data_IF_351302344440
#
_entry.id   IF_351302344440
#
_cell.length_a   1.000
_cell.length_b   1.000
_cell.length_c   1.000
_cell.angle_alpha   90.00
_cell.angle_beta   90.00
_cell.angle_gamma   90.00
#
_symmetry.space_group_name_H-M   'P 1'
#
loop_
_entity.id
_entity.type
_entity.pdbx_description
1 polymer ?
#
# COMPACT_ATOMS: atom_id res chain seq x y z
N UNK A 1 2.16 -27.08 -3.89
CA UNK A 1 1.01 -26.57 -2.55
C UNK A 1 0.62 -25.62 -2.50
N UNK A 2 0.93 -24.34 -4.02
CA UNK A 2 0.19 -22.90 -4.26
C UNK A 2 -0.56 -22.79 -4.85
N UNK A 3 -1.78 -23.54 -4.24
CA UNK A 3 -3.08 -22.94 -4.98
C UNK A 3 -3.70 -21.98 -3.60
N UNK A 4 -4.16 -21.00 -4.51
CA UNK A 4 -5.39 -19.85 -3.88
C UNK A 4 -5.17 -18.96 -3.27
N UNK A 5 -4.41 -17.95 -3.36
CA UNK A 5 -4.29 -16.80 -2.88
C UNK A 5 -5.26 -15.86 -3.68
N UNK A 6 -6.13 -15.34 -3.39
CA UNK A 6 -7.18 -14.24 -4.18
C UNK A 6 -6.69 -12.72 -4.12
N UNK A 7 -5.93 -12.88 -3.23
CA UNK A 7 -4.75 -10.82 -3.43
C UNK A 7 -3.67 -11.68 -4.25
N UNK A 8 -2.72 -12.74 -4.31
CA UNK A 8 -1.96 -12.47 -5.24
C UNK A 8 -2.42 -12.83 -7.12
N UNK A 9 -3.88 -13.67 -6.75
CA UNK A 9 -4.51 -13.74 -8.11
C UNK A 9 -4.95 -12.48 -8.51
N UNK A 10 -6.03 -11.59 -7.45
CA UNK A 10 -6.47 -10.58 -8.02
C UNK A 10 -5.48 -9.63 -8.86
N UNK A 11 -4.01 -9.31 -8.15
CA UNK A 11 -2.59 -8.65 -8.38
C UNK A 11 -2.09 -9.22 -8.92
N UNK A 12 -1.79 -10.38 -9.60
CA UNK A 12 -1.23 -10.88 -11.01
C UNK A 12 -2.24 -10.80 -12.19
N UNK A 13 -3.56 -11.15 -11.68
CA UNK A 13 -4.31 -10.82 -13.32
C UNK A 13 -4.71 -8.98 -13.79
N UNK A 14 -5.19 -8.87 -12.68
CA UNK A 14 -5.09 -7.34 -12.60
C UNK A 14 -3.86 -5.96 -13.41
N UNK A 15 -2.32 -7.03 -12.54
CA UNK A 15 -1.13 -6.36 -13.29
C UNK A 15 -0.65 -6.39 -14.31
N UNK A 16 -1.46 -7.30 -15.38
CA UNK A 16 -1.38 -7.12 -16.71
C UNK A 16 -1.97 -5.78 -17.10
N UNK A 17 -1.62 -4.46 -16.54
CA UNK A 17 -2.12 -3.02 -16.31
C UNK A 17 -1.42 -2.02 -17.81
N UNK A 18 -1.69 -3.28 -19.07
CA UNK A 18 -1.68 -2.19 -20.22
C UNK A 18 -3.12 -0.82 -19.74
N UNK A 19 -4.50 -1.54 -19.36
CA UNK A 19 -5.35 -0.63 -19.50
C UNK A 19 -5.11 0.40 -18.68
N UNK A 20 -4.88 0.30 -17.15
CA UNK A 20 -4.51 1.24 -16.53
C UNK A 20 -3.81 2.33 -16.80
N UNK A 21 -2.71 1.82 -17.28
CA UNK A 21 -1.41 2.65 -17.44
C UNK A 21 -1.72 4.01 -17.72
N UNK A 22 -2.32 4.21 -18.80
CA UNK A 22 -2.90 5.11 -19.54
C UNK A 22 -3.83 6.28 -18.73
N UNK A 23 -4.92 5.37 -17.84
CA UNK A 23 -5.43 6.39 -16.68
C UNK A 23 -4.68 6.47 -15.63
N UNK A 24 -3.98 5.61 -14.68
CA UNK A 24 -2.66 6.22 -13.87
C UNK A 24 -2.26 7.46 -14.37
N UNK A 25 -1.62 7.37 -15.83
CA UNK A 25 -0.93 8.65 -15.95
C UNK A 25 -1.48 9.68 -15.96
N UNK A 26 -3.01 9.76 -16.84
CA UNK A 26 -3.89 10.63 -16.83
C UNK A 26 -4.72 11.00 -15.24
N UNK A 27 -4.61 10.26 -14.58
CA UNK A 27 -4.93 10.57 -12.79
C UNK A 27 -3.51 11.70 -12.31
N UNK A 28 -2.73 11.05 -12.83
CA UNK A 28 -1.74 11.64 -12.00
C UNK A 28 -1.36 13.02 -12.43
N UNK A 29 -1.57 13.24 -13.94
CA UNK A 29 -1.58 14.62 -14.17
C UNK A 29 -2.41 15.40 -13.55
N UNK A 30 -4.28 14.90 -13.60
CA UNK A 30 -5.27 15.63 -13.44
C UNK A 30 -4.74 15.87 -11.58
N UNK A 31 -4.45 14.98 -10.75
CA UNK A 31 -4.26 15.49 -9.67
C UNK A 31 -3.04 16.11 -9.23
N UNK A 32 -2.16 16.26 -10.03
CA UNK A 32 -0.53 17.43 -10.05
C UNK A 32 -1.38 18.78 -9.86
N UNK A 33 -2.60 19.09 -10.97
CA UNK A 33 -3.30 20.74 -11.07
C UNK A 33 -3.96 20.66 -10.31
N UNK A 34 -4.59 19.63 -9.57
CA UNK A 34 -6.00 20.28 -9.07
C UNK A 34 -5.95 19.76 -7.09
N UNK A 35 -4.57 20.17 -6.93
CA UNK A 35 -4.71 19.88 -5.31
C UNK A 35 -5.22 21.67 -4.65
N UNK A 36 -6.69 21.65 -4.47
CA UNK A 36 -7.53 23.06 -3.65
C UNK A 36 -7.06 23.13 -2.26
N UNK A 37 -6.23 21.99 -1.44
CA UNK A 37 -5.94 22.38 0.39
C UNK A 37 -4.26 22.46 0.16
N UNK A 38 -3.74 22.55 -0.65
CA UNK A 38 -2.32 23.00 -1.12
C UNK A 38 -1.46 23.94 -1.31
N UNK A 39 -2.34 24.88 -2.23
CA UNK A 39 -2.80 26.62 -2.59
C UNK A 39 -1.07 26.30 -3.52
N UNK A 40 -0.46 25.41 -4.35
CA UNK A 40 0.22 25.46 -5.24
C UNK A 40 -0.26 26.27 -6.44
N UNK A 41 0.83 27.20 -6.14
CA UNK A 41 0.15 28.37 -7.39
C UNK A 41 1.15 28.17 -8.55
N UNK A 42 0.71 27.63 -9.65
CA UNK A 42 1.44 27.49 -10.56
C UNK A 42 2.74 28.54 -11.28
N UNK A 43 2.49 29.30 -10.34
CA UNK A 43 3.21 30.75 -10.88
C UNK A 43 4.51 30.47 -9.78
N UNK A 44 4.48 30.11 -8.71
CA UNK A 44 5.51 30.42 -7.87
C UNK A 44 6.21 29.14 -7.00
N UNK A 45 7.15 29.35 -6.49
CA UNK A 45 7.79 27.87 -5.41
C UNK A 45 7.42 27.77 -4.12
N UNK A 46 6.15 26.47 -4.24
CA UNK A 46 5.74 26.68 -2.82
C UNK A 46 6.05 25.45 -1.72
N UNK A 47 6.31 25.67 -0.46
CA UNK A 47 7.25 24.24 0.42
C UNK A 47 5.98 23.32 0.11
N UNK A 48 6.53 22.49 -0.03
CA UNK A 48 5.67 20.77 0.03
C UNK A 48 6.04 19.96 0.82
N UNK A 49 5.68 19.34 1.98
CA UNK A 49 6.24 18.22 2.31
C UNK A 49 6.10 17.00 2.07
N UNK A 50 7.15 16.51 1.07
CA UNK A 50 7.39 14.96 0.52
C UNK A 50 6.35 14.14 0.75
N UNK A 51 6.75 13.75 2.07
CA UNK A 51 5.66 11.90 2.11
C UNK A 51 4.27 12.06 2.06
N UNK A 52 3.72 12.72 2.92
CA UNK A 52 2.51 13.50 2.45
C UNK A 52 2.04 13.41 1.35
N UNK A 53 2.92 14.45 0.23
CA UNK A 53 2.14 14.63 -0.94
C UNK A 53 2.02 13.36 -1.92
N UNK A 54 3.36 12.87 -1.87
CA UNK A 54 3.35 11.40 -2.30
C UNK A 54 2.57 10.15 -2.04
N UNK A 55 2.28 10.21 -0.27
CA UNK A 55 1.18 9.15 -0.27
C UNK A 55 -0.13 9.52 -0.51
N UNK A 56 -0.64 11.25 -1.00
CA UNK A 56 -1.82 11.27 -1.44
C UNK A 56 -2.22 11.31 -2.87
N UNK A 57 -0.95 11.03 -3.82
CA UNK A 57 -1.37 10.85 -5.10
C UNK A 57 -0.98 9.65 -5.31
N UNK A 58 -0.43 8.82 -4.17
CA UNK A 58 -0.53 7.43 -4.68
C UNK A 58 -1.73 6.72 -4.18
N UNK A 59 -2.35 7.15 -2.86
CA UNK A 59 -3.24 6.71 -1.80
C UNK A 59 -4.52 6.83 -3.19
N UNK A 60 -4.55 7.75 -4.09
CA UNK A 60 -5.89 7.76 -5.23
C UNK A 60 -5.60 7.59 -6.63
N UNK A 61 -4.14 6.76 -6.60
CA UNK A 61 -3.97 6.03 -7.63
C UNK A 61 -4.42 4.62 -7.78
N UNK A 62 -4.05 4.38 -6.30
CA UNK A 62 -4.30 3.19 -5.78
C UNK A 62 -6.04 2.48 -5.39
N UNK A 63 -6.69 4.19 -4.97
CA UNK A 63 -8.03 3.95 -4.93
C UNK A 63 -8.56 3.93 -6.67
N UNK A 64 -8.03 4.29 -7.42
CA UNK A 64 -8.76 4.00 -8.94
C UNK A 64 -8.40 2.58 -9.26
N UNK A 65 -8.09 1.81 -8.93
CA UNK A 65 -7.49 0.82 -9.71
C UNK A 65 -8.54 -0.30 -8.84
N UNK A 66 -8.60 -0.01 -7.30
CA UNK A 66 -9.49 -1.10 -6.26
C UNK A 66 -10.81 -0.63 -6.28
N UNK A 67 -11.13 0.35 -6.76
CA UNK A 67 -12.54 1.14 -6.07
C UNK A 67 -13.36 1.95 -7.65
N UNK A 68 -12.33 1.87 -8.41
CA UNK A 68 -12.62 2.97 -10.03
C UNK A 68 -12.72 4.01 -9.89
N UNK A 69 -13.96 4.44 -10.91
CA UNK A 69 -13.24 6.20 -11.19
C UNK A 69 -14.43 6.73 -10.36
N UNK A 70 -15.93 5.92 -9.80
CA UNK A 70 -16.89 6.64 -9.00
C UNK A 70 -16.26 6.49 -7.48
N UNK A 71 -15.07 6.21 -7.16
CA UNK A 71 -14.98 6.39 -5.74
C UNK A 71 -13.48 7.24 -5.45
N UNK A 72 -12.77 7.02 -6.28
CA UNK A 72 -11.16 7.10 -6.32
C UNK A 72 -10.82 8.91 -6.00
N UNK A 73 -12.37 9.42 -6.29
CA UNK A 73 -12.21 10.76 -5.97
C UNK A 73 -13.21 11.53 -4.76
N UNK A 74 -13.85 10.57 -4.65
CA UNK A 74 -14.53 10.61 -3.31
C UNK A 74 -13.78 10.69 -2.05
N UNK A 75 -13.47 12.02 -1.46
CA UNK A 75 -12.76 12.29 0.20
C UNK A 75 -13.72 11.76 0.84
N UNK A 76 -14.76 11.18 1.07
CA UNK A 76 -15.45 10.76 2.01
C UNK A 76 -15.18 9.23 2.07
N UNK A 77 -14.72 8.58 0.76
CA UNK A 77 -14.37 7.21 1.16
C UNK A 77 -13.07 7.09 1.56
N UNK A 78 -12.25 8.00 0.65
CA UNK A 78 -10.63 8.05 1.30
C UNK A 78 -10.72 8.29 2.55
N UNK A 79 -11.26 9.15 3.53
CA UNK A 79 -11.49 9.40 4.46
C UNK A 79 -11.77 8.45 5.38
N UNK A 80 -12.52 8.07 4.86
CA UNK A 80 -13.40 6.80 5.48
C UNK A 80 -12.33 5.55 5.93
N UNK A 81 -12.11 5.31 4.73
CA UNK A 81 -10.83 3.77 4.51
C UNK A 81 -9.26 4.24 5.46
N UNK A 82 -9.17 5.43 5.42
CA UNK A 82 -7.93 6.10 6.16
C UNK A 82 -8.42 5.93 7.58
N UNK A 83 -9.41 6.51 8.01
CA UNK A 83 -10.13 6.43 9.72
C UNK A 83 -10.16 4.47 10.32
N UNK A 84 -10.62 4.18 9.00
CA UNK A 84 -10.44 2.20 8.96
C UNK A 84 -9.55 1.78 9.46
N UNK A 85 -8.28 2.43 8.93
CA UNK A 85 -6.61 1.57 9.14
C UNK A 85 -6.63 2.22 10.39
N UNK A 86 -6.43 3.63 10.72
CA UNK A 86 -6.00 3.66 11.87
C UNK A 86 -6.86 3.46 13.27
N UNK A 87 -8.30 3.40 13.17
CA UNK A 87 -8.83 2.71 14.06
C UNK A 87 -8.78 1.17 14.11
N UNK A 88 -8.17 0.40 13.42
CA UNK A 88 -7.77 -0.94 13.48
C UNK A 88 -6.48 -0.67 14.24
N UNK A 89 -5.52 -0.07 13.82
CA UNK A 89 -4.03 -0.39 14.42
C UNK A 89 -4.36 -0.19 15.69
N UNK A 90 -5.01 0.71 16.03
CA UNK A 90 -5.64 1.04 17.91
C UNK A 90 -6.34 -0.09 18.37
N UNK A 91 -7.25 -0.74 17.75
CA UNK A 91 -7.80 -1.82 18.22
C UNK A 91 -7.26 -2.50 18.55
N UNK A 92 -6.19 -3.39 17.40
CA UNK A 92 -5.15 -4.53 17.53
C UNK A 92 -4.61 -4.31 19.15
N UNK A 93 -3.87 -3.14 18.88
CA UNK A 93 -2.84 -2.64 20.63
C UNK A 93 -3.50 -2.64 21.51
N UNK A 94 -4.39 -2.08 21.54
CA UNK A 94 -5.46 -1.89 22.58
C UNK A 94 -6.61 -3.20 22.78
N UNK A 95 -6.68 -4.06 22.21
CA UNK A 95 -7.15 -5.44 22.55
C UNK A 95 -6.14 -6.39 22.98
N UNK A 96 -4.68 -6.38 22.61
CA UNK A 96 -3.74 -7.02 22.74
C UNK A 96 -3.23 -6.83 24.64
N UNK A 97 -3.52 -5.12 24.72
CA UNK A 97 -2.97 -5.10 26.11
C UNK A 97 -4.11 -5.17 27.31
N UNK A 98 -4.99 -5.15 26.72
CA UNK A 98 -6.07 -5.29 27.67
C UNK A 98 -7.04 -6.59 27.82
N UNK A 99 -7.47 -7.06 27.03
CA UNK A 99 -7.89 -8.41 26.89
C UNK A 99 -6.75 -9.75 27.24
N UNK A 100 -7.14 -10.81 27.99
CA UNK A 100 -6.75 -12.18 28.31
C UNK A 100 -6.94 -12.47 26.40
N UNK A 101 -6.26 -13.36 26.19
CA UNK A 101 -6.47 -14.27 24.58
C UNK A 101 -7.44 -14.65 25.35
N UNK A 102 -8.31 -15.34 25.54
CA UNK A 102 -9.33 -16.22 25.93
C UNK A 102 -10.83 -15.23 25.98
N UNK A 103 -10.71 -14.49 26.12
CA UNK A 103 -11.67 -13.35 26.59
C UNK A 103 -11.77 -12.25 25.31
N UNK A 104 -10.77 -12.44 24.14
CA UNK A 104 -10.63 -10.92 23.08
C UNK A 104 -11.69 -11.06 22.37
N UNK A 105 -12.77 -12.37 22.40
CA UNK A 105 -14.31 -11.56 21.57
C UNK A 105 -15.28 -10.95 22.35
N UNK A 106 -14.92 -10.40 23.75
CA UNK A 106 -15.31 -9.54 24.15
C UNK A 106 -14.98 -8.24 23.95
N UNK A 107 -14.09 -7.82 23.46
CA UNK A 107 -13.77 -6.77 22.89
C UNK A 107 -14.02 -6.19 22.01
N UNK A 108 -14.99 -7.07 20.79
CA UNK A 108 -16.11 -6.87 19.82
C UNK A 108 -17.18 -5.64 20.61
N UNK A 109 -17.57 -6.08 21.44
CA UNK A 109 -18.91 -5.66 22.24
C UNK A 109 -18.50 -4.25 23.33
N UNK A 110 -17.28 -4.18 23.93
CA UNK A 110 -16.82 -3.69 25.31
C UNK A 110 -15.68 -2.62 24.87
N UNK A 111 -14.89 -2.76 23.69
CA UNK A 111 -14.13 -2.16 23.66
C UNK A 111 -13.97 -0.90 22.54
N UNK A 112 -14.28 0.29 23.13
CA UNK A 112 -14.33 1.56 22.06
C UNK A 112 -13.23 1.65 20.96
N UNK A 113 -12.00 1.23 20.54
CA UNK A 113 -11.40 1.33 19.37
C UNK A 113 -12.17 -0.05 18.40
N UNK A 114 -12.01 -0.67 19.28
CA UNK A 114 -13.11 -2.07 18.51
C UNK A 114 -14.51 -1.93 17.71
N UNK A 115 -15.02 -1.03 18.02
CA UNK A 115 -16.65 -0.51 18.15
C UNK A 115 -16.33 0.48 16.63
N UNK A 116 -15.00 1.06 16.98
CA UNK A 116 -14.91 2.30 16.02
C UNK A 116 -14.43 1.53 14.51
N UNK A 117 -13.41 0.62 14.57
CA UNK A 117 -13.34 -0.31 13.37
C UNK A 117 -14.87 -0.58 12.75
N UNK A 118 -16.01 -1.32 13.34
CA UNK A 118 -17.10 -1.76 12.89
C UNK A 118 -17.91 -0.34 12.06
N UNK A 119 -17.51 0.39 13.02
CA UNK A 119 -18.31 1.89 12.92
C UNK A 119 -17.76 2.63 11.47
N UNK A 120 -16.64 2.39 11.05
CA UNK A 120 -15.96 2.94 9.82
C UNK A 120 -16.06 1.88 8.38
N UNK A 121 -16.48 0.41 9.23
CA UNK A 121 -16.55 -0.36 8.11
C UNK A 121 -18.16 -0.27 7.85
N UNK A 122 -19.03 0.15 8.45
CA UNK A 122 -20.56 0.63 7.56
C UNK A 122 -20.16 1.66 7.50
N UNK A 123 -19.76 2.92 7.62
CA UNK A 123 -19.77 3.97 6.32
C UNK A 123 -19.01 3.28 4.93
N UNK A 124 -18.07 2.91 5.00
CA UNK A 124 -17.40 2.67 3.78
C UNK A 124 -18.55 1.60 3.34
N UNK A 125 -19.37 1.13 3.63
CA UNK A 125 -20.43 0.20 2.40
C UNK A 125 -21.65 0.47 2.93
N UNK A 126 -21.82 1.62 3.27
CA UNK A 126 -23.11 2.62 2.69
C UNK A 126 -22.39 3.73 1.75
N UNK A 127 -21.54 4.30 1.76
CA UNK A 127 -20.65 4.90 0.07
C UNK A 127 -20.61 4.08 -0.54
N UNK A 128 -20.26 2.89 -0.57
CA UNK A 128 -20.06 1.70 -1.58
C UNK A 128 -21.13 1.38 -2.38
N UNK A 129 -22.68 0.73 -1.59
CA UNK A 129 -23.94 0.65 -1.84
C UNK A 129 -24.34 0.97 -2.94
N UNK A 130 -24.72 2.14 -3.42
CA UNK A 130 -25.06 2.97 -3.95
C UNK A 130 -24.46 2.59 -5.72
N UNK A 131 -22.84 2.28 -5.53
CA UNK A 131 -21.65 2.13 -6.70
C UNK A 131 -22.46 0.80 -6.87
N UNK A 132 -22.27 -0.11 -5.99
CA UNK A 132 -23.00 -1.71 -6.11
C UNK A 132 -24.04 -1.80 -6.61
N UNK A 133 -25.34 -1.02 -6.17
CA UNK A 133 -26.54 -1.40 -6.77
C UNK A 133 -26.73 -0.63 -8.48
N UNK A 134 -25.63 0.50 -8.82
CA UNK A 134 -25.82 0.88 -9.81
C UNK A 134 -25.02 -0.40 -11.02
N UNK A 135 -23.80 -0.69 -11.09
CA UNK A 135 -23.39 -2.04 -11.45
C UNK A 135 -24.33 -3.32 -11.00
N UNK A 136 -24.65 -3.51 -10.49
CA UNK A 136 -25.61 -4.54 -10.97
C UNK A 136 -27.19 -4.20 -11.31
N UNK A 137 -27.32 -3.00 -11.41
CA UNK A 137 -28.58 -2.98 -12.24
C UNK A 137 -28.00 -2.64 -13.96
N UNK A 138 -27.28 -2.30 -14.15
CA UNK A 138 -25.96 -2.23 -15.00
C UNK A 138 -26.09 -3.76 -16.21
N UNK A 139 -25.50 -4.62 -15.21
CA UNK A 139 -25.63 -5.98 -15.44
C UNK A 139 -26.91 -6.63 -15.78
N UNK A 140 -27.63 -6.72 -14.81
CA UNK A 140 -29.01 -6.97 -15.08
C UNK A 140 -29.62 -6.67 -16.65
N UNK A 141 -29.56 -5.18 -16.79
CA UNK A 141 -29.91 -4.42 -18.28
C UNK A 141 -29.15 -4.98 -19.70
N UNK A 142 -28.07 -6.55 -19.03
CA UNK A 142 -26.82 -6.44 -20.60
C UNK A 142 -26.09 -5.88 -20.63
N UNK A 143 -26.05 -4.52 -20.11
CA UNK A 143 -24.58 -3.78 -20.13
C UNK A 143 -23.51 -4.32 -19.80
N UNK A 144 -22.69 -4.92 -19.92
CA UNK A 144 -21.13 -5.51 -19.54
C UNK A 144 -20.56 -4.20 -19.45
N UNK A 145 -20.41 -3.30 -18.23
CA UNK A 145 -19.22 -2.89 -17.79
C UNK A 145 -18.16 -3.32 -18.03
N UNK A 146 -17.53 -2.68 -18.94
CA UNK A 146 -16.12 -3.07 -19.02
C UNK A 146 -15.09 -2.34 -18.18
N UNK A 147 -15.51 -2.52 -16.96
CA UNK A 147 -14.81 -1.44 -15.80
C UNK A 147 -14.17 -3.05 -15.16
N UNK A 148 -12.50 -2.42 -16.21
CA UNK A 148 -11.42 -3.41 -14.71
C UNK A 148 -11.54 -2.61 -14.00
N UNK A 149 -11.52 -2.93 -12.56
CA UNK A 149 -11.49 -2.47 -11.47
C UNK A 149 -11.75 -3.28 -10.03
N UNK A 150 -10.82 -3.42 -8.86
CA UNK A 150 -11.28 -4.23 -7.71
C UNK A 150 -12.50 -4.76 -7.51
N UNK A 151 -13.55 -3.52 -7.55
CA UNK A 151 -14.98 -4.01 -7.41
C UNK A 151 -15.74 -4.90 -8.10
N UNK A 152 -15.05 -4.52 -9.50
CA UNK A 152 -15.80 -5.65 -10.51
C UNK A 152 -14.99 -7.02 -10.52
N UNK A 153 -13.86 -6.62 -10.28
CA UNK A 153 -13.27 -8.52 -9.49
C UNK A 153 -13.58 -8.94 -8.77
N UNK A 154 -13.82 -8.23 -7.35
CA UNK A 154 -14.40 -8.72 -6.62
C UNK A 154 -16.31 -9.15 -6.92
N UNK A 155 -16.58 -8.63 -7.86
CA UNK A 155 -18.22 -9.00 -8.08
C UNK A 155 -18.40 -10.27 -8.77
N UNK A 156 -17.05 -10.55 -9.84
CA UNK A 156 -17.07 -11.69 -10.86
C UNK A 156 -16.29 -13.05 -9.75
N UNK A 157 -15.26 -12.32 -9.04
CA UNK A 157 -15.33 -13.48 -8.03
C UNK A 157 -15.96 -14.30 -7.42
N UNK A 158 -16.74 -13.21 -6.20
CA UNK A 158 -17.91 -13.78 -5.60
C UNK A 158 -19.30 -14.56 -6.59
N UNK A 159 -18.91 -14.26 -7.75
CA UNK A 159 -20.44 -14.52 -9.01
C UNK A 159 -19.52 -16.49 -9.54
N UNK A 160 -18.21 -16.54 -9.51
CA UNK A 160 -17.70 -17.82 -9.55
C UNK A 160 -17.49 -18.46 -8.52
N UNK A 161 -17.65 -18.18 -7.32
CA UNK A 161 -18.07 -18.91 -6.23
C UNK A 161 -19.34 -19.07 -5.88
N UNK A 162 -20.64 -18.49 -6.91
CA UNK A 162 -22.29 -19.29 -6.69
C UNK A 162 -23.02 -17.81 -6.09
N UNK A 163 -22.09 -16.78 -5.69
CA UNK A 163 -22.38 -16.08 -4.55
C UNK A 163 -22.86 -14.38 -5.42
N UNK A 164 -23.69 -13.84 -4.53
CA UNK A 164 -23.26 -12.18 -4.47
C UNK A 164 -23.19 -11.71 -3.34
N UNK A 165 -22.26 -10.65 -3.83
CA UNK A 165 -21.34 -9.95 -2.58
C UNK A 165 -22.59 -8.85 -2.10
N UNK A 166 -22.78 -8.76 -0.79
CA UNK A 166 -23.35 -7.40 -0.46
C UNK A 166 -22.31 -6.16 -0.20
N UNK A 167 -22.83 -5.05 -0.09
CA UNK A 167 -22.14 -3.66 0.21
C UNK A 167 -21.14 -4.03 1.45
N UNK A 168 -21.15 -4.42 2.32
CA UNK A 168 -20.81 -4.78 3.80
C UNK A 168 -19.40 -6.13 3.24
N UNK A 169 -19.76 -6.89 2.73
CA UNK A 169 -18.68 -8.02 1.86
C UNK A 169 -17.74 -7.23 1.59
N UNK A 170 -18.25 -6.43 0.03
CA UNK A 170 -17.41 -6.30 -0.41
C UNK A 170 -16.75 -4.61 0.19
N UNK A 171 -17.32 -4.06 0.98
CA UNK A 171 -16.38 -2.72 1.58
C UNK A 171 -15.47 -3.86 2.93
N UNK A 172 -15.71 -4.64 3.46
CA UNK A 172 -14.57 -5.57 4.02
C UNK A 172 -13.46 -5.96 3.27
N UNK A 173 -13.62 -6.35 2.25
CA UNK A 173 -12.48 -6.73 1.28
C UNK A 173 -11.62 -6.08 0.54
N UNK A 174 -12.50 -4.71 0.18
CA UNK A 174 -11.93 -3.46 0.16
C UNK A 174 -10.81 -2.84 1.05
N UNK A 175 -11.46 -2.64 2.42
CA UNK A 175 -10.90 -1.67 3.35
C UNK A 175 -10.13 -2.70 3.40
N UNK A 176 -10.14 -4.25 3.52
CA UNK A 176 -8.96 -5.03 3.72
C UNK A 176 -7.80 -5.02 2.36
N UNK A 177 -8.01 -4.94 1.15
CA UNK A 177 -7.15 -4.74 0.05
C UNK A 177 -6.51 -3.10 0.49
N UNK A 178 -6.94 -2.27 0.83
CA UNK A 178 -6.18 -0.65 1.54
C UNK A 178 -5.16 -0.98 2.20
N UNK A 179 -5.54 -1.48 3.34
CA UNK A 179 -4.97 -2.17 4.92
C UNK A 179 -3.73 -3.34 4.32
N UNK A 180 -3.86 -3.88 3.10
CA UNK A 180 -2.86 -4.67 2.94
C UNK A 180 -1.72 -3.97 2.01
N UNK A 181 -2.13 -2.46 1.15
CA UNK A 181 -1.16 -1.78 0.84
C UNK A 181 -0.97 -0.69 1.29
N UNK A 182 -1.28 -0.06 2.98
CA UNK A 182 -0.85 0.96 3.52
C UNK A 182 0.49 0.89 4.10
N UNK A 183 1.58 1.11 4.04
CA UNK A 183 2.42 1.19 4.05
C UNK A 183 3.15 1.63 5.99
N UNK A 184 2.17 2.03 6.76
CA UNK A 184 1.78 2.15 7.89
C UNK A 184 1.49 0.99 8.99
N UNK A 185 1.21 -0.49 8.29
CA UNK A 185 1.06 -1.71 8.83
C UNK A 185 2.54 -2.03 9.76
N UNK A 186 3.12 -1.43 8.93
CA UNK A 186 4.52 -1.72 9.68
C UNK A 186 4.90 -0.85 11.52
N UNK A 187 4.04 -0.32 11.60
CA UNK A 187 3.89 0.14 12.67
C UNK A 187 3.79 -0.32 13.70
N UNK A 188 3.79 -1.88 14.01
CA UNK A 188 3.67 -2.31 15.66
C UNK A 188 4.66 -3.72 15.38
N UNK A 189 5.77 -3.79 16.52
CA UNK A 189 6.82 -4.24 16.52
C UNK A 189 7.08 -5.77 15.59
N UNK A 190 8.27 -5.41 14.96
CA UNK A 190 8.87 -6.22 14.19
C UNK A 190 8.65 -7.06 13.21
N UNK A 191 8.66 -5.83 11.60
CA UNK A 191 9.49 -6.93 10.86
C UNK A 191 9.14 -8.67 10.40
N UNK A 192 7.93 -8.87 9.37
CA UNK A 192 7.47 -9.91 9.24
C UNK A 192 7.61 -10.94 10.24
N UNK A 193 6.58 -10.61 11.58
CA UNK A 193 6.58 -11.67 12.89
C UNK A 193 5.84 -13.05 12.05
N UNK A 194 6.34 -14.14 12.60
CA UNK A 194 6.24 -15.65 12.72
C UNK A 194 6.26 -16.17 13.88
N UNK A 195 5.18 -16.58 13.85
CA UNK A 195 5.15 -17.27 15.64
C UNK A 195 5.47 -18.94 15.07
N UNK A 196 6.11 -19.36 15.75
CA UNK A 196 6.06 -21.16 15.56
C UNK A 196 5.30 -21.82 16.58
N UNK A 197 4.18 -22.36 15.57
CA UNK A 197 3.27 -23.24 16.00
C UNK A 197 3.35 -24.36 16.83
N UNK A 198 4.20 -25.13 15.85
CA UNK A 198 4.43 -26.14 16.49
C UNK A 198 6.46 -25.96 16.50
N UNK A 199 6.88 -26.68 17.40
CA UNK A 199 8.39 -27.15 17.59
C UNK A 199 9.33 -27.01 15.75
N UNK A 200 9.80 -26.21 15.59
CA UNK A 200 10.73 -26.25 14.57
C UNK A 200 11.84 -26.53 14.42
N UNK A 201 13.14 -27.39 13.93
CA UNK A 201 14.66 -28.04 13.60
C UNK A 201 14.89 -27.41 12.20
N UNK A 202 15.28 -26.00 11.61
CA UNK A 202 16.04 -26.16 10.86
C UNK A 202 17.04 -27.26 10.62
N UNK A 203 17.22 -27.18 8.73
CA UNK A 203 18.33 -28.51 8.15
C UNK A 203 19.85 -27.92 8.49
N UNK A 204 20.39 -26.45 9.28
CA UNK A 204 21.39 -25.97 9.98
C UNK A 204 21.30 -26.36 11.57
N UNK A 205 20.07 -27.30 12.03
CA UNK A 205 20.60 -27.76 13.31
C UNK A 205 19.61 -26.71 14.86
N UNK A 206 19.62 -25.52 13.94
CA UNK A 206 18.62 -24.43 15.09
C UNK A 206 17.45 -25.09 15.42
N UNK A 207 17.23 -25.32 16.59
CA UNK A 207 15.61 -25.33 17.02
C UNK A 207 14.84 -24.29 17.35
N UNK A 208 14.00 -24.25 17.11
CA UNK A 208 13.01 -23.39 17.28
C UNK A 208 11.54 -23.84 18.26
N UNK A 209 11.51 -23.27 19.42
CA UNK A 209 10.61 -24.47 20.57
C UNK A 209 9.04 -23.42 19.87
N UNK A 210 7.95 -24.04 20.35
CA UNK A 210 6.61 -23.59 20.13
C UNK A 210 6.14 -22.32 20.74
N UNK A 211 5.70 -21.85 19.83
CA UNK A 211 5.05 -20.33 20.69
C UNK A 211 6.04 -19.03 20.56
N UNK A 212 7.59 -19.51 19.85
CA UNK A 212 8.55 -18.63 19.91
C UNK A 212 8.14 -17.30 18.66
N UNK A 213 7.91 -16.16 18.94
CA UNK A 213 8.07 -15.41 17.66
C UNK A 213 9.02 -14.86 16.83
N UNK A 214 9.59 -15.09 15.97
CA UNK A 214 10.85 -14.99 14.92
C UNK A 214 10.29 -13.67 14.08
N UNK A 215 11.59 -12.67 13.79
CA UNK A 215 11.36 -11.37 13.24
C UNK A 215 12.86 -11.78 12.38
N UNK A 216 12.29 -10.63 11.33
CA UNK A 216 13.52 -10.80 10.05
C UNK A 216 14.57 -9.10 10.11
N UNK A 217 15.67 -9.32 10.25
CA UNK A 217 15.67 -8.11 10.75
C UNK A 217 16.32 -7.07 8.78
N UNK A 218 15.35 -6.53 8.55
CA UNK A 218 15.40 -5.73 7.26
C UNK A 218 16.40 -5.10 6.90
N UNK A 219 16.86 -4.27 7.67
CA UNK A 219 17.38 -2.83 8.01
C UNK A 219 18.73 -4.20 7.47
N UNK A 220 19.26 -4.14 8.02
CA UNK A 220 20.54 -5.41 8.45
C UNK A 220 20.51 -6.12 7.04
N UNK A 221 19.91 -6.70 6.55
CA UNK A 221 19.52 -7.05 4.91
C UNK A 221 19.75 -6.16 3.94
N UNK A 222 19.57 -5.09 3.81
CA UNK A 222 19.59 -4.03 2.71
C UNK A 222 20.69 -3.09 3.30
N UNK A 223 21.58 -3.37 4.41
CA UNK A 223 22.86 -2.53 4.62
C UNK A 223 23.94 -3.31 4.18
N UNK A 224 24.04 -5.47 4.40
CA UNK A 224 24.56 -5.88 4.48
C UNK A 224 25.46 -6.18 3.88
N UNK A 225 26.86 -5.80 3.75
CA UNK A 225 28.37 -5.47 2.85
C UNK A 225 28.47 -6.68 2.07
N UNK A 226 27.84 -7.59 2.48
CA UNK A 226 28.14 -9.05 1.87
C UNK A 226 27.24 -9.20 0.45
N UNK A 227 26.02 -8.41 1.05
CA UNK A 227 24.99 -8.73 -0.48
C UNK A 227 25.29 -7.20 -0.90
N UNK A 228 25.27 -5.76 -0.37
CA UNK A 228 25.13 -4.60 -1.34
C UNK A 228 26.79 -3.96 -0.44
N UNK A 229 27.65 -3.97 -1.44
CA UNK A 229 28.88 -2.79 -1.41
C UNK A 229 28.37 -1.90 -1.52
N UNK A 230 28.91 -1.07 -0.38
CA UNK A 230 28.80 0.14 -0.11
C UNK A 230 27.84 0.90 0.35
N UNK A 231 26.59 -0.15 1.04
CA UNK A 231 25.25 -0.01 1.41
C UNK A 231 24.72 1.36 2.32
N UNK A 232 25.86 1.95 2.69
CA UNK A 232 25.48 3.63 2.93
C UNK A 232 25.62 4.65 2.26
N UNK A 233 26.17 4.52 1.14
CA UNK A 233 26.05 5.38 -0.18
C UNK A 233 25.10 4.98 -0.90
N UNK A 234 24.09 6.37 -1.20
CA UNK A 234 23.17 6.21 -2.54
C UNK A 234 23.43 6.23 -4.03
N UNK A 235 23.44 5.03 -4.37
CA UNK A 235 23.84 4.87 -6.05
C UNK A 235 22.56 4.65 -6.18
N UNK A 236 21.99 5.41 -7.53
CA UNK A 236 20.74 5.05 -8.02
C UNK A 236 21.02 4.02 -9.57
N UNK A 237 22.11 3.31 -9.90
CA UNK A 237 22.36 2.41 -10.50
C UNK A 237 23.10 0.98 -10.08
N UNK A 238 23.07 0.63 -8.90
CA UNK A 238 23.63 -0.33 -8.59
C UNK A 238 22.78 -1.46 -8.88
N UNK A 239 21.57 -1.37 -8.69
CA UNK A 239 20.55 -2.30 -9.32
C UNK A 239 20.35 -2.55 -10.56
N UNK A 240 20.65 -1.60 -11.58
CA UNK A 240 20.55 -1.28 -12.93
C UNK A 240 21.53 -2.25 -13.34
N UNK A 241 22.94 -1.79 -13.24
CA UNK A 241 24.49 -2.96 -13.33
C UNK A 241 24.28 -4.15 -12.78
N UNK A 242 23.67 -4.42 -11.92
CA UNK A 242 23.31 -5.88 -11.60
C UNK A 242 22.27 -6.84 -12.61
N UNK A 243 21.23 -6.09 -12.92
CA UNK A 243 20.44 -6.43 -14.24
C UNK A 243 21.34 -7.00 -15.15
N UNK A 244 22.39 -6.38 -15.41
CA UNK A 244 23.37 -6.72 -16.76
C UNK A 244 24.12 -8.21 -16.38
N UNK A 245 23.99 -8.72 -15.04
CA UNK A 245 24.31 -10.17 -15.15
C UNK A 245 23.36 -11.09 -15.68
N UNK A 246 23.51 -12.33 -15.12
CA UNK A 246 22.69 -13.72 -15.28
C UNK A 246 21.77 -13.40 -14.12
N UNK A 247 20.62 -13.86 -14.24
CA UNK A 247 19.05 -13.40 -13.34
C UNK A 247 19.41 -11.95 -12.93
N UNK A 248 18.87 -11.55 -14.13
CA UNK A 248 18.20 -10.30 -13.98
C UNK A 248 16.71 -9.79 -13.53
N UNK A 249 15.72 -10.78 -13.54
CA UNK A 249 14.46 -10.70 -12.48
C UNK A 249 14.45 -10.54 -11.30
N UNK A 250 15.74 -10.83 -10.77
CA UNK A 250 15.43 -10.58 -9.06
C UNK A 250 16.03 -9.67 -8.67
N UNK A 251 16.24 -8.35 -9.76
CA UNK A 251 16.82 -7.02 -9.43
C UNK A 251 16.07 -6.02 -9.92
N UNK A 252 14.51 -6.28 -10.31
CA UNK A 252 13.74 -5.56 -10.68
C UNK A 252 13.08 -4.88 -8.87
N UNK A 253 12.45 -3.89 -9.31
CA UNK A 253 11.77 -3.28 -7.86
C UNK A 253 11.05 -3.90 -7.39
N UNK A 254 9.94 -4.70 -7.92
CA UNK A 254 9.14 -5.52 -7.53
C UNK A 254 9.25 -7.16 -7.02
N UNK A 255 10.51 -7.68 -7.44
CA UNK A 255 11.09 -8.41 -7.12
C UNK A 255 11.33 -8.96 -5.65
N UNK A 256 10.86 -10.47 -5.21
CA UNK A 256 10.94 -10.79 -3.88
C UNK A 256 12.28 -11.87 -3.62
N UNK A 257 13.52 -11.22 -3.71
CA UNK A 257 14.33 -12.39 -3.96
C UNK A 257 14.78 -12.66 -2.36
N UNK A 258 15.62 -14.03 -1.96
CA UNK A 258 16.41 -14.73 -0.79
C UNK A 258 16.98 -12.99 -0.32
N UNK A 259 17.48 -12.15 -1.16
CA UNK A 259 18.17 -11.15 -0.32
C UNK A 259 18.29 -10.10 -0.19
N UNK A 260 16.58 -9.57 -0.05
CA UNK A 260 15.39 -8.46 0.42
C UNK A 260 14.48 -8.87 0.46
N UNK A 261 14.04 -7.93 1.71
CA UNK A 261 12.71 -8.50 2.52
C UNK A 261 11.57 -7.29 2.05
N UNK A 262 12.13 -6.23 1.68
CA UNK A 262 11.25 -5.30 1.56
C UNK A 262 10.28 -5.13 0.95
N UNK A 263 9.53 -6.28 0.26
CA UNK A 263 8.10 -6.66 -0.30
C UNK A 263 7.83 -8.30 0.26
N UNK A 264 8.52 -8.34 1.79
CA UNK A 264 8.70 -9.71 1.82
C UNK A 264 8.95 -10.92 1.31
N UNK A 265 8.58 -12.14 2.02
CA UNK A 265 8.88 -13.27 1.19
C UNK A 265 7.30 -14.39 1.14
N UNK A 266 7.67 -15.52 0.64
CA UNK A 266 7.33 -16.43 0.02
C UNK A 266 5.73 -16.13 0.10
N UNK A 267 4.76 -17.36 0.43
CA UNK A 267 3.24 -17.09 0.79
C UNK A 267 2.66 -14.97 1.34
N UNK A 268 3.48 -14.51 1.90
CA UNK A 268 3.43 -13.62 2.11
C UNK A 268 4.08 -12.33 1.83
N UNK A 269 4.85 -12.28 0.85
CA UNK A 269 4.84 -11.28 -0.23
C UNK A 269 3.95 -10.20 -0.31
N UNK A 270 4.35 -8.48 -0.78
CA UNK A 270 3.39 -7.61 -0.46
C UNK A 270 2.36 -8.23 -2.13
N UNK A 271 1.59 -8.43 -2.16
CA UNK A 271 0.72 -8.70 -3.30
C UNK A 271 0.44 -7.67 -4.22
N UNK A 272 0.86 -5.94 -3.52
CA UNK A 272 0.62 -5.28 -4.33
C UNK A 272 1.51 -4.39 -4.54
N UNK A 273 2.67 -5.24 -5.16
CA UNK A 273 3.98 -4.56 -5.03
C UNK A 273 4.20 -3.71 -6.91
N UNK A 274 3.89 -4.70 -7.68
CA UNK A 274 3.76 -4.13 -9.07
C UNK A 274 3.36 -2.84 -8.74
N UNK A 275 1.42 -3.17 -8.57
CA UNK A 275 0.76 -1.21 -8.64
C UNK A 275 1.66 -0.43 -8.11
N UNK A 276 2.75 -0.89 -7.13
CA UNK A 276 3.45 0.16 -5.85
C UNK A 276 4.26 0.30 -7.17
N UNK A 277 5.30 -0.38 -7.89
CA UNK A 277 6.39 -0.39 -8.84
C UNK A 277 5.62 0.79 -9.92
N UNK A 278 4.41 0.72 -10.69
CA UNK A 278 4.13 1.23 -11.68
C UNK A 278 3.41 2.78 -11.29
N UNK A 279 2.93 2.84 -10.01
CA UNK A 279 2.15 4.25 -9.43
C UNK A 279 3.70 5.21 -9.09
N UNK A 280 4.16 4.42 -8.66
CA UNK A 280 5.79 5.28 -8.15
C UNK A 280 6.53 5.60 -9.46
N UNK A 281 6.43 5.08 -10.07
CA UNK A 281 7.45 5.36 -11.28
C UNK A 281 6.53 6.41 -12.58
N UNK A 282 5.04 6.23 -12.44
CA UNK A 282 4.42 6.96 -12.98
C UNK A 282 4.38 8.94 -12.59
N UNK A 283 4.28 8.39 -11.34
CA UNK A 283 4.55 9.85 -10.17
C UNK A 283 6.00 11.01 -10.18
N UNK A 284 7.10 9.54 -10.40
CA UNK A 284 8.35 10.21 -10.27
C UNK A 284 8.42 11.29 -11.89
N UNK A 285 7.97 10.19 -13.30
CA UNK A 285 8.07 10.58 -13.94
C UNK A 285 7.22 11.66 -14.46
N UNK A 286 5.90 12.15 -14.42
CA UNK A 286 5.61 13.07 -14.09
C UNK A 286 5.84 14.72 -13.18
N UNK A 287 6.37 13.76 -12.02
CA UNK A 287 7.24 14.87 -11.01
C UNK A 287 8.74 15.57 -12.37
N UNK A 288 9.50 14.68 -12.46
CA UNK A 288 10.38 15.02 -12.92
C UNK A 288 10.59 15.87 -14.55
N UNK A 289 9.37 15.39 -15.34
CA UNK A 289 8.81 16.27 -16.46
C UNK A 289 8.20 17.39 -16.57
N UNK A 290 7.30 17.74 -15.27
CA UNK A 290 6.29 18.95 -15.24
C UNK A 290 6.49 19.78 -13.98
N UNK A 291 7.83 19.16 -12.86
CA UNK A 291 7.93 19.73 -11.63
C UNK A 291 9.75 20.47 -11.61
N UNK A 292 9.38 21.76 -10.76
CA UNK A 292 10.56 21.81 -10.36
C UNK A 292 10.96 21.31 -8.73
N UNK A 293 12.18 20.96 -8.43
CA UNK A 293 12.28 20.47 -7.24
C UNK A 293 13.55 21.62 -6.54
N UNK A 294 13.88 21.93 -5.22
CA UNK A 294 14.83 22.98 -4.92
C UNK A 294 14.40 22.63 -3.42
N UNK A 295 16.00 22.77 -2.36
CA UNK A 295 15.74 22.27 -0.94
C UNK A 295 15.33 23.83 -0.30
N UNK A 296 14.58 24.10 0.63
CA UNK A 296 13.85 25.21 1.34
C UNK A 296 15.22 25.91 1.68
N UNK A 297 16.37 25.39 2.34
CA UNK A 297 17.44 26.08 2.38
C UNK A 297 18.50 25.86 1.41
N UNK A 298 19.59 26.79 1.42
CA UNK A 298 20.64 26.78 0.43
C UNK A 298 21.58 25.74 1.62
N UNK A 299 22.66 25.04 0.77
CA UNK A 299 23.53 23.97 1.61
C UNK A 299 22.25 22.29 1.91
N UNK A 300 21.18 22.69 2.11
CA UNK A 300 20.48 21.27 3.28
C UNK A 300 20.60 20.20 2.02
N UNK A 301 20.98 19.12 3.17
CA UNK A 301 21.68 17.90 2.99
C UNK A 301 19.80 17.07 2.72
N UNK A 302 20.10 15.35 2.52
CA UNK A 302 18.88 14.59 2.81
C UNK A 302 18.67 14.61 4.21
N UNK A 303 16.94 15.31 5.07
CA UNK A 303 17.07 14.66 6.03
C UNK A 303 17.37 13.30 6.91
N UNK A 304 17.81 13.00 7.98
CA UNK A 304 18.12 12.08 8.30
C UNK A 304 16.56 11.04 8.72
N UNK A 305 16.49 9.54 8.20
CA UNK A 305 15.57 9.40 8.45
C UNK A 305 14.90 9.45 10.34
N UNK A 306 13.69 9.17 10.39
CA UNK A 306 13.38 8.99 12.03
C UNK A 306 13.29 7.35 12.69
N UNK A 307 13.40 6.86 13.36
CA UNK A 307 13.37 6.20 14.24
C UNK A 307 11.91 5.93 14.84
N UNK A 308 10.96 5.38 14.44
CA UNK A 308 10.02 4.61 14.95
C UNK A 308 9.74 3.50 15.23
N UNK A 309 9.62 2.80 16.33
CA UNK A 309 9.99 1.92 17.14
C UNK A 309 10.52 1.09 16.56
N UNK A 310 10.87 -0.40 15.78
CA UNK A 310 11.59 -0.59 15.36
C UNK A 310 11.34 -1.01 13.26
N UNK A 311 10.77 0.36 13.01
CA UNK A 311 10.85 1.13 11.87
C UNK A 311 11.81 2.35 11.61
N UNK A 312 11.91 2.52 10.49
CA UNK A 312 12.57 3.60 9.95
C UNK A 312 12.12 4.24 8.43
N UNK A 313 11.75 5.46 9.33
CA UNK A 313 10.29 6.09 8.31
C UNK A 313 11.87 7.80 8.14
N UNK A 314 11.05 8.49 6.61
CA UNK A 314 11.40 9.09 6.45
C UNK A 314 10.65 10.63 7.05
N UNK A 315 12.06 11.50 7.72
CA UNK A 315 11.72 12.95 8.17
C UNK A 315 10.49 13.59 7.68
N UNK A 316 9.34 13.32 8.18
CA UNK A 316 7.89 14.11 7.54
C UNK A 316 7.94 15.50 8.22
N UNK A 317 8.73 16.17 8.47
CA UNK A 317 8.91 17.89 8.68
C UNK A 317 9.76 18.26 8.42
N UNK A 318 10.75 18.02 7.18
CA UNK A 318 11.52 18.73 6.46
C UNK A 318 10.72 19.15 5.06
N UNK A 319 10.41 20.01 4.62
CA UNK A 319 9.58 20.80 3.87
C UNK A 319 10.77 20.64 2.42
N UNK A 320 10.32 20.57 0.58
CA UNK A 320 11.32 21.21 0.30
C UNK A 320 10.07 21.81 -0.56
N UNK A 321 11.25 22.77 -1.35
CA UNK A 321 10.60 24.01 -2.57
C UNK A 321 10.17 23.29 -4.04
N UNK A 322 8.68 22.99 -4.39
CA UNK A 322 8.34 23.22 -5.61
C UNK A 322 7.49 23.53 -6.27
N UNK A 323 7.43 23.52 -7.29
CA UNK A 323 7.05 24.32 -8.78
C UNK A 323 6.71 23.73 -9.54
N UNK A 324 5.49 23.83 -10.66
CA UNK A 324 4.63 23.40 -11.23
C UNK A 324 5.05 24.00 -12.93
N UNK A 325 5.70 23.26 -13.37
CA UNK A 325 5.83 23.91 -14.47
C UNK A 325 5.15 23.52 -15.62
N UNK A 326 4.74 24.68 -16.39
CA UNK A 326 3.18 24.50 -17.48
C UNK A 326 4.20 23.76 -18.24
N UNK A 327 2.97 22.67 -18.73
CA UNK A 327 2.94 22.25 -20.17
C UNK A 327 3.35 22.94 -21.41
N UNK A 328 4.25 22.84 -22.20
CA UNK A 328 4.30 23.74 -23.21
C UNK A 328 3.95 23.51 -24.30
#
# INVERSE_FOLDING_TARGET
MTEDNMLDDFFAHSLAMLPYLEDMARMVVDLSHRFPHMNIVEIDWTPIYPYPFLLQLFTRISARVLVGPELCHNDEWLGATQQYVSSFLKAVSSVRARYHSLLGWTAKCINADAKGVYKHRQRAADILRPVLQARMDAEAQGIEAGLEDGIQWLMDAYRANGKRPTAEQLALDETGFICGIHPQQLSHPALYPRMAAVPWTFSYGLHIPAGTQVSFPNRQLNLGQDIHPDATTFDAKCFFRRREGADADKFHFASVPGHSLNFGAGFHACPGRFLAKEAIKLIFVHMLTHSGFKYSEEGQQRPVDKPDNLQMLPNFATPIMFIEIPLK
#
